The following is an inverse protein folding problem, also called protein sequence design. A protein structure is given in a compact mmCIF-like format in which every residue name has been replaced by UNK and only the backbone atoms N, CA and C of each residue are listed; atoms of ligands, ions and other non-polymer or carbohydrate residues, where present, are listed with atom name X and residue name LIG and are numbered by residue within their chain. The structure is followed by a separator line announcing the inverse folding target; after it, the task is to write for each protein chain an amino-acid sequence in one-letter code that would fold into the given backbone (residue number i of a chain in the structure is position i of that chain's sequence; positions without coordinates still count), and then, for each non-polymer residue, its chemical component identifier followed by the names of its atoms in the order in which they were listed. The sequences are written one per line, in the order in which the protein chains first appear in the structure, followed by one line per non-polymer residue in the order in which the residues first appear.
data_IF_857493167066
#
_entry.id   IF_857493167066
#
_cell.length_a   1.000
_cell.length_b   1.000
_cell.length_c   1.000
_cell.angle_alpha   90.00
_cell.angle_beta   90.00
_cell.angle_gamma   90.00
#
_symmetry.space_group_name_H-M   'P 1'
#
loop_
_entity.id
_entity.type
_entity.pdbx_description
1 polymer ?
#
# COMPACT_ATOMS: atom_id res chain seq x y z
N UNK A 1 14.88 25.07 2.50
CA UNK A 1 13.81 25.59 1.42
C UNK A 1 12.48 24.54 1.90
N UNK A 2 11.46 25.85 1.90
CA UNK A 2 10.34 24.56 2.05
C UNK A 2 9.92 24.02 0.74
N UNK A 3 9.55 22.90 1.10
CA UNK A 3 9.18 21.44 0.02
C UNK A 3 8.24 22.09 -0.97
N UNK A 4 8.23 22.62 -2.50
CA UNK A 4 7.49 23.26 -3.47
C UNK A 4 6.25 21.80 -3.17
N UNK A 5 5.01 23.16 -3.20
CA UNK A 5 3.83 22.17 -3.41
C UNK A 5 3.78 21.46 -5.21
N UNK A 6 2.96 20.26 -4.99
CA UNK A 6 3.19 18.56 -6.04
C UNK A 6 2.67 19.54 -7.06
N UNK A 7 3.47 19.40 -8.26
CA UNK A 7 3.21 19.58 -9.76
C UNK A 7 2.20 19.35 -10.20
N UNK A 8 0.92 20.37 -10.56
CA UNK A 8 -0.11 20.45 -11.13
C UNK A 8 -1.34 19.90 -9.95
N UNK A 9 -1.14 20.54 -8.40
CA UNK A 9 -1.91 20.82 -7.28
C UNK A 9 -2.16 22.06 -7.25
N UNK A 10 -3.32 22.56 -7.46
CA UNK A 10 -3.72 24.15 -8.00
C UNK A 10 -3.42 24.98 -6.26
N UNK A 11 -2.42 25.84 -6.50
CA UNK A 11 -1.86 26.82 -5.83
C UNK A 11 -3.45 26.78 -4.80
N UNK A 12 -4.66 27.36 -4.65
CA UNK A 12 -6.18 28.09 -3.88
C UNK A 12 -6.36 26.75 -3.32
N UNK A 13 -6.70 25.35 -3.97
CA UNK A 13 -6.48 24.09 -2.93
C UNK A 13 -5.25 24.24 -1.49
N UNK A 14 -4.48 24.49 -1.82
CA UNK A 14 -3.38 24.60 -0.35
C UNK A 14 -3.36 25.68 0.57
N UNK A 15 -4.38 26.63 -0.02
CA UNK A 15 -4.57 28.07 0.88
C UNK A 15 -5.30 27.60 2.23
N UNK A 16 -5.16 26.85 2.85
CA UNK A 16 -5.93 26.67 3.73
C UNK A 16 -5.20 27.24 5.00
N UNK A 17 -3.90 26.75 5.32
CA UNK A 17 -3.15 27.09 6.26
C UNK A 17 -1.66 27.74 5.97
N UNK A 18 -0.97 28.89 6.24
CA UNK A 18 0.43 28.62 5.67
C UNK A 18 1.34 28.31 7.30
N UNK A 19 2.65 28.31 6.55
CA UNK A 19 3.39 28.10 7.70
C UNK A 19 4.01 28.90 8.74
N UNK A 20 3.84 29.90 8.44
CA UNK A 20 3.55 31.00 9.84
C UNK A 20 2.39 31.50 10.76
N UNK A 21 1.26 31.24 10.13
CA UNK A 21 0.03 30.75 10.36
C UNK A 21 0.06 29.80 11.27
N UNK A 22 0.45 28.46 11.19
CA UNK A 22 0.65 27.20 11.86
C UNK A 22 1.80 27.34 13.28
N UNK A 23 2.67 28.07 12.69
CA UNK A 23 3.72 28.28 14.10
C UNK A 23 3.01 29.25 15.05
N UNK A 24 2.12 30.43 14.55
CA UNK A 24 1.29 31.43 15.23
C UNK A 24 0.85 30.42 16.36
N UNK A 25 -0.33 29.43 15.86
CA UNK A 25 -1.10 28.75 16.67
C UNK A 25 -0.57 27.47 17.65
N UNK A 26 0.50 27.04 16.85
CA UNK A 26 1.47 25.94 18.07
C UNK A 26 2.22 27.00 19.29
N UNK A 27 1.97 28.49 19.35
CA UNK A 27 2.73 29.31 19.90
C UNK A 27 1.82 29.43 21.20
N UNK A 28 0.09 29.14 20.89
CA UNK A 28 -0.78 29.21 21.89
C UNK A 28 -1.82 30.23 21.26
N UNK A 29 -1.50 30.53 20.09
CA UNK A 29 -2.82 31.51 19.30
C UNK A 29 -3.82 30.68 18.59
N UNK A 30 -4.14 29.57 19.57
CA UNK A 30 -5.53 29.01 19.14
C UNK A 30 -6.54 29.35 17.98
N UNK A 31 -7.40 30.57 18.21
CA UNK A 31 -8.22 31.61 17.64
C UNK A 31 -7.46 32.21 16.09
N UNK A 32 -6.55 31.59 15.71
CA UNK A 32 -5.05 32.05 14.98
C UNK A 32 -6.19 32.03 13.35
N UNK A 33 -6.51 32.58 12.57
CA UNK A 33 -6.98 32.43 11.69
C UNK A 33 -6.07 32.53 10.07
N UNK A 34 -6.46 32.04 9.28
CA UNK A 34 -5.15 32.01 7.64
C UNK A 34 -6.00 32.10 6.85
N UNK A 35 -6.71 33.60 6.85
CA UNK A 35 -7.43 33.87 5.47
C UNK A 35 -6.93 34.42 4.53
N UNK A 36 -7.07 34.01 3.13
CA UNK A 36 -6.42 34.22 2.01
C UNK A 36 -7.49 35.02 1.02
N UNK A 37 -6.79 36.53 1.10
CA UNK A 37 -7.43 37.27 -0.54
C UNK A 37 -7.40 36.18 -1.69
N UNK A 38 -8.33 36.28 -2.33
CA UNK A 38 -8.31 35.12 -3.52
C UNK A 38 -7.20 36.37 -4.72
N UNK A 39 -7.41 37.48 -4.11
CA UNK A 39 -6.08 38.19 -5.61
C UNK A 39 -4.94 38.22 -4.90
N UNK A 40 -4.55 37.74 -3.52
CA UNK A 40 -3.04 38.04 -2.66
C UNK A 40 -2.71 36.34 -3.04
N UNK A 41 -1.21 36.20 -3.37
CA UNK A 41 -0.69 35.06 -2.66
C UNK A 41 -0.17 35.03 -1.28
N UNK A 42 -0.96 36.01 -0.66
CA UNK A 42 -0.43 35.85 1.03
C UNK A 42 -1.88 35.85 1.97
N UNK A 43 -1.69 35.60 2.88
CA UNK A 43 -3.02 35.67 3.73
C UNK A 43 -2.33 36.70 4.73
N UNK A 44 -3.96 37.57 5.13
CA UNK A 44 -3.74 38.55 5.58
C UNK A 44 -2.72 38.98 6.74
N UNK A 45 -2.99 37.98 7.85
CA UNK A 45 -1.41 38.16 8.47
C UNK A 45 0.08 38.11 8.03
N UNK A 46 0.24 37.62 6.76
CA UNK A 46 1.15 37.68 6.20
C UNK A 46 1.20 38.82 5.53
N UNK A 47 0.49 39.20 5.22
CA UNK A 47 0.82 40.50 4.30
C UNK A 47 0.82 41.87 5.42
N UNK A 48 -0.02 42.10 6.25
CA UNK A 48 0.06 42.57 7.63
C UNK A 48 1.84 42.74 8.03
N UNK A 49 2.50 42.11 7.82
CA UNK A 49 3.66 41.92 8.48
C UNK A 49 4.76 41.77 7.52
N UNK A 50 3.99 42.06 6.40
CA UNK A 50 5.15 42.17 5.03
C UNK A 50 5.90 40.42 4.87
N UNK A 51 5.46 39.90 5.26
CA UNK A 51 6.48 38.64 5.04
C UNK A 51 6.22 37.74 3.95
N UNK A 52 7.00 36.70 3.84
CA UNK A 52 6.74 35.78 3.19
C UNK A 52 5.79 34.90 3.86
N UNK A 53 5.01 34.39 2.90
CA UNK A 53 3.56 33.45 3.12
C UNK A 53 4.00 31.89 2.20
N UNK A 54 4.45 30.93 2.88
CA UNK A 54 4.58 29.94 2.20
C UNK A 54 3.31 28.90 2.74
N UNK A 55 2.68 28.63 1.84
CA UNK A 55 0.98 27.20 2.33
C UNK A 55 1.72 26.30 2.98
N UNK A 56 0.86 25.11 3.77
CA UNK A 56 1.35 24.39 4.38
C UNK A 56 2.10 22.94 3.33
N UNK A 57 3.47 22.88 3.94
CA UNK A 57 3.56 21.35 2.97
C UNK A 57 2.63 20.03 2.21
N UNK A 58 2.91 19.20 1.55
CA UNK A 58 2.29 18.68 0.83
C UNK A 58 2.19 16.77 2.14
N UNK A 59 2.92 17.22 2.74
CA UNK A 59 3.58 15.83 3.40
C UNK A 59 2.86 15.96 5.05
N UNK A 60 2.30 17.15 5.07
CA UNK A 60 1.72 17.24 6.82
C UNK A 60 0.15 17.01 6.53
N UNK A 61 0.10 15.71 5.28
CA UNK A 61 -1.38 15.67 5.32
C UNK A 61 -1.97 15.27 6.72
N UNK A 62 -1.42 14.22 7.01
CA UNK A 62 -2.12 13.78 8.39
C UNK A 62 -2.00 14.87 9.47
N UNK A 63 -1.01 15.48 9.89
CA UNK A 63 -1.24 16.23 10.95
C UNK A 63 -1.78 17.38 10.39
N UNK A 64 -1.81 18.00 9.39
CA UNK A 64 -2.86 19.43 9.16
C UNK A 64 -4.41 18.44 8.80
N UNK A 65 -4.96 17.11 8.71
CA UNK A 65 -6.00 16.67 9.36
C UNK A 65 -6.38 16.52 10.55
N UNK A 66 -5.38 15.88 11.19
CA UNK A 66 -5.77 16.46 13.09
C UNK A 66 -6.07 17.86 13.62
N UNK A 67 -5.19 18.77 12.90
CA UNK A 67 -5.42 20.36 13.24
C UNK A 67 -6.99 20.66 12.94
N UNK A 68 -7.30 20.50 11.56
CA UNK A 68 -8.65 20.59 10.81
C UNK A 68 -9.38 19.82 12.13
N UNK A 69 -9.60 18.18 12.63
CA UNK A 69 -10.44 17.90 13.04
C UNK A 69 -10.52 18.52 14.40
N UNK A 70 -9.94 19.02 15.21
CA UNK A 70 -9.71 19.76 16.05
C UNK A 70 -10.10 20.89 16.18
N UNK A 71 -10.00 21.65 14.95
CA UNK A 71 -10.54 22.59 14.90
C UNK A 71 -12.19 22.84 14.73
N UNK A 72 -12.61 21.88 14.23
CA UNK A 72 -14.27 21.18 13.89
C UNK A 72 -14.65 20.41 15.10
N UNK A 73 -13.72 20.46 15.54
CA UNK A 73 -14.59 19.58 17.18
C UNK A 73 -15.42 20.66 17.85
N UNK A 74 -16.53 20.00 18.74
CA UNK A 74 -17.51 20.52 19.57
C UNK A 74 -17.68 19.67 20.61
N UNK A 75 -17.17 20.63 22.27
CA UNK A 75 -17.15 21.51 22.05
C UNK A 75 -15.39 22.07 21.41
N UNK A 76 -14.93 23.12 21.00
CA UNK A 76 -13.49 23.26 20.55
C UNK A 76 -12.89 24.17 22.02
N UNK A 77 -11.73 22.88 21.81
CA UNK A 77 -11.00 23.16 22.83
C UNK A 77 -9.36 23.20 22.29
N UNK A 78 -9.44 24.82 22.83
CA UNK A 78 -7.87 25.48 22.09
C UNK A 78 -6.70 24.96 22.75
N UNK A 79 -6.46 23.89 23.63
CA UNK A 79 -5.27 23.00 24.00
C UNK A 79 -5.22 21.98 23.28
N UNK A 80 -6.60 21.37 22.53
CA UNK A 80 -6.47 20.08 21.03
C UNK A 80 -5.86 21.18 19.98
N UNK A 81 -6.47 22.21 19.52
CA UNK A 81 -5.97 23.07 18.76
C UNK A 81 -4.60 23.05 18.53
N UNK A 82 -3.90 23.63 19.41
CA UNK A 82 -2.49 24.11 19.83
C UNK A 82 -1.52 22.43 19.77
N UNK A 83 -1.79 21.66 20.63
CA UNK A 83 -1.34 20.59 20.63
C UNK A 83 -1.27 19.53 19.07
N UNK A 84 -2.21 20.23 18.49
CA UNK A 84 -2.21 19.54 16.82
C UNK A 84 -1.43 20.45 16.08
N UNK A 85 -1.38 21.34 16.52
CA UNK A 85 -0.41 22.82 15.56
C UNK A 85 1.38 22.57 16.13
N UNK A 86 1.70 22.16 16.99
CA UNK A 86 2.49 21.79 18.09
C UNK A 86 3.18 20.67 17.24
N UNK A 87 2.45 19.76 16.84
CA UNK A 87 2.64 18.18 16.25
C UNK A 87 3.38 18.87 14.70
N UNK A 88 2.15 19.24 13.74
CA UNK A 88 2.38 19.64 12.87
C UNK A 88 3.73 20.48 12.86
N UNK A 89 3.96 21.58 13.47
CA UNK A 89 4.91 22.10 12.99
C UNK A 89 6.43 21.29 13.65
N UNK A 90 6.36 20.08 14.99
CA UNK A 90 7.39 18.97 15.01
C UNK A 90 7.97 18.35 13.42
N UNK A 91 6.52 17.68 12.70
CA UNK A 91 6.81 17.13 11.43
C UNK A 91 7.54 18.24 10.15
N UNK A 92 7.15 19.73 10.51
CA UNK A 92 7.92 20.44 9.63
C UNK A 92 9.32 20.25 10.10
N UNK A 93 9.60 20.62 11.50
CA UNK A 93 10.76 20.87 11.65
C UNK A 93 11.50 19.44 11.17
N UNK A 94 11.35 18.32 11.57
CA UNK A 94 12.29 17.30 11.64
C UNK A 94 12.44 17.30 9.56
N UNK A 95 11.09 17.41 9.25
CA UNK A 95 11.04 17.35 7.41
C UNK A 95 12.32 18.63 7.22
N UNK A 96 12.23 19.70 7.30
CA UNK A 96 13.46 20.59 6.96
C UNK A 96 14.99 20.14 7.83
N UNK A 97 14.89 19.35 8.76
CA UNK A 97 16.04 19.33 9.16
C UNK A 97 17.18 17.65 8.46
N UNK A 98 15.77 16.95 7.99
CA UNK A 98 16.09 15.92 7.15
C UNK A 98 16.60 16.09 5.90
N UNK A 99 16.63 17.70 5.19
CA UNK A 99 16.92 17.90 3.86
C UNK A 99 18.32 17.73 3.86
N UNK A 100 19.08 17.10 3.73
CA UNK A 100 20.66 17.41 2.93
C UNK A 100 21.27 19.29 2.61
N UNK A 101 22.35 19.25 3.02
CA UNK A 101 22.77 20.37 2.62
C UNK A 101 23.33 20.06 1.37
N UNK A 102 22.62 20.69 0.63
CA UNK A 102 23.54 20.65 -1.36
C UNK A 102 24.62 21.72 -1.56
N UNK A 103 25.20 21.52 -2.10
CA UNK A 103 26.67 22.74 -1.92
C UNK A 103 26.08 23.51 -3.61
N UNK A 104 25.46 22.76 -4.40
CA UNK A 104 24.66 23.01 -5.86
C UNK A 104 23.41 23.10 -6.08
N UNK A 105 23.13 23.54 -7.15
CA UNK A 105 21.80 23.56 -7.51
C UNK A 105 21.80 22.40 -8.34
N UNK A 106 22.50 21.86 -9.02
CA UNK A 106 22.73 20.47 -9.28
C UNK A 106 22.66 19.49 -8.50
N UNK A 107 23.18 18.94 -7.35
CA UNK A 107 22.89 18.39 -6.42
C UNK A 107 21.61 17.98 -5.54
N UNK A 108 21.32 19.70 -5.68
CA UNK A 108 19.79 19.69 -5.42
C UNK A 108 18.50 19.03 -5.84
N UNK A 109 19.12 19.17 -8.00
CA UNK A 109 18.39 18.68 -8.57
C UNK A 109 18.47 17.33 -8.65
N UNK A 110 19.80 16.78 -8.42
CA UNK A 110 19.68 15.28 -8.41
C UNK A 110 18.75 14.19 -7.41
N UNK A 111 19.12 14.96 -5.99
CA UNK A 111 18.32 14.61 -5.03
C UNK A 111 16.74 14.64 -5.12
N UNK A 112 16.11 15.61 -5.99
CA UNK A 112 14.59 15.85 -6.28
C UNK A 112 13.87 14.55 -6.95
N UNK A 113 15.57 14.36 -8.07
CA UNK A 113 15.17 13.63 -9.26
C UNK A 113 14.91 11.84 -8.36
N UNK A 114 16.36 11.54 -7.36
CA UNK A 114 16.08 10.55 -6.77
C UNK A 114 14.69 10.22 -5.93
N UNK A 115 14.09 11.89 -4.98
CA UNK A 115 13.26 11.29 -4.14
C UNK A 115 12.26 10.93 -5.09
N UNK A 116 11.86 11.74 -6.49
CA UNK A 116 10.85 11.79 -7.32
C UNK A 116 10.88 10.22 -7.78
N UNK A 117 11.97 9.27 -7.72
CA UNK A 117 11.90 8.29 -8.89
C UNK A 117 11.48 7.57 -7.95
N UNK A 118 12.57 7.40 -6.54
CA UNK A 118 11.74 6.63 -5.26
C UNK A 118 10.11 6.58 -5.10
N UNK A 119 9.48 7.85 -4.83
CA UNK A 119 7.74 7.92 -4.96
C UNK A 119 7.44 7.29 -6.06
N UNK A 120 7.59 7.12 -7.44
CA UNK A 120 6.91 6.35 -8.71
C UNK A 120 7.07 4.69 -8.59
N UNK A 121 8.33 4.45 -7.97
CA UNK A 121 8.41 2.73 -7.47
C UNK A 121 7.74 2.22 -6.22
N UNK A 122 7.79 3.32 -5.14
CA UNK A 122 6.78 3.14 -4.39
C UNK A 122 5.28 2.74 -4.78
N UNK A 123 5.01 4.28 -5.36
CA UNK A 123 3.57 3.93 -5.98
C UNK A 123 3.50 2.99 -6.75
N UNK A 124 4.22 2.56 -7.80
CA UNK A 124 3.96 1.13 -8.75
C UNK A 124 3.99 -0.09 -7.54
N UNK A 125 4.93 -0.31 -6.84
CA UNK A 125 4.99 -1.46 -5.88
C UNK A 125 3.71 -1.35 -5.17
N UNK A 126 3.27 -0.33 -4.46
CA UNK A 126 1.47 -0.41 -3.81
C UNK A 126 0.40 -1.01 -5.03
N UNK A 127 0.80 -0.37 -6.22
CA UNK A 127 -0.23 -0.72 -7.20
C UNK A 127 -0.46 -2.06 -7.59
N UNK A 128 0.48 -2.52 -7.33
CA UNK A 128 0.72 -4.21 -7.63
C UNK A 128 0.39 -4.98 -7.00
N UNK A 129 0.86 -4.63 -5.47
CA UNK A 129 -0.07 -5.17 -4.34
C UNK A 129 -0.91 -5.19 -4.20
N UNK A 130 -1.90 -4.12 -4.94
CA UNK A 130 -3.58 -3.83 -4.87
C UNK A 130 -4.07 -4.65 -5.70
N UNK A 131 -3.43 -5.13 -6.87
CA UNK A 131 -3.76 -5.77 -8.15
C UNK A 131 -3.93 -7.10 -7.72
N UNK A 132 -3.00 -7.65 -6.86
CA UNK A 132 -2.51 -8.86 -6.58
C UNK A 132 -3.54 -9.61 -5.78
N UNK A 133 -3.58 -8.79 -4.54
CA UNK A 133 -4.68 -8.74 -3.54
C UNK A 133 -6.01 -9.25 -4.18
N UNK A 134 -6.73 -8.24 -4.92
CA UNK A 134 -7.82 -8.13 -5.66
C UNK A 134 -8.31 -9.11 -7.01
N UNK A 135 -6.78 -10.23 -7.09
CA UNK A 135 -6.34 -11.15 -7.66
C UNK A 135 -7.11 -12.22 -7.06
N UNK A 136 -6.08 -12.27 -6.14
CA UNK A 136 -6.40 -13.23 -4.75
C UNK A 136 -7.64 -13.78 -4.63
N UNK A 137 -8.52 -12.31 -3.73
CA UNK A 137 -9.66 -12.24 -3.75
C UNK A 137 -10.58 -12.91 -4.43
N UNK A 138 -10.74 -12.52 -5.82
CA UNK A 138 -11.79 -12.58 -6.74
C UNK A 138 -11.29 -14.57 -6.65
N UNK A 139 -10.02 -15.04 -7.13
CA UNK A 139 -9.82 -16.40 -6.93
C UNK A 139 -10.23 -17.13 -5.87
N UNK A 140 -9.68 -16.78 -4.63
CA UNK A 140 -10.56 -17.63 -2.76
C UNK A 140 -12.18 -17.28 -2.94
N UNK A 141 -13.12 -16.74 -3.58
CA UNK A 141 -14.25 -16.53 -3.86
C UNK A 141 -14.72 -17.40 -4.97
N UNK A 142 -14.22 -17.90 -5.61
CA UNK A 142 -14.84 -19.04 -7.23
C UNK A 142 -14.23 -20.53 -6.17
N UNK A 143 -13.69 -20.72 -4.91
CA UNK A 143 -12.90 -21.89 -4.75
C UNK A 143 -14.21 -22.70 -4.03
N UNK A 144 -14.79 -22.24 -3.66
CA UNK A 144 -16.33 -23.28 -2.99
C UNK A 144 -17.07 -23.45 -4.29
N UNK A 145 -17.31 -22.57 -5.07
CA UNK A 145 -17.98 -23.10 -6.48
C UNK A 145 -17.23 -24.41 -7.11
N UNK A 146 -15.98 -24.16 -7.30
CA UNK A 146 -14.92 -25.30 -7.55
C UNK A 146 -15.03 -26.52 -7.12
N UNK A 147 -15.39 -26.33 -5.65
CA UNK A 147 -15.43 -27.86 -4.49
C UNK A 147 -16.34 -28.20 -4.56
N UNK A 148 -17.37 -27.50 -4.64
CA UNK A 148 -19.03 -28.24 -5.30
C UNK A 148 -19.29 -28.81 -6.48
N UNK A 149 -18.47 -28.38 -7.45
CA UNK A 149 -18.82 -28.73 -9.07
C UNK A 149 -17.73 -30.11 -8.86
N UNK A 150 -16.70 -30.59 -8.20
CA UNK A 150 -15.75 -31.78 -7.88
C UNK A 150 -16.17 -32.75 -6.79
N UNK A 151 -17.13 -32.16 -5.92
CA UNK A 151 -18.13 -32.65 -5.37
C UNK A 151 -19.08 -33.42 -6.05
N UNK A 152 -19.85 -32.89 -6.55
CA UNK A 152 -20.98 -32.99 -7.57
C UNK A 152 -20.39 -34.21 -8.79
N UNK A 153 -19.07 -34.01 -9.05
CA UNK A 153 -18.33 -34.83 -9.70
C UNK A 153 -18.08 -36.45 -9.55
N UNK A 154 -17.51 -36.55 -8.15
CA UNK A 154 -17.20 -37.35 -7.07
C UNK A 154 -18.39 -38.48 -6.90
N UNK A 155 -19.68 -38.02 -6.72
CA UNK A 155 -20.57 -38.64 -6.12
C UNK A 155 -21.19 -39.19 -7.21
N UNK A 156 -20.67 -38.61 -8.64
CA UNK A 156 -21.63 -39.65 -9.34
C UNK A 156 -20.45 -40.63 -10.41
N UNK A 157 -19.29 -40.87 -9.70
CA UNK A 157 -18.80 -42.31 -10.01
C UNK A 157 -19.16 -43.43 -9.46
N UNK A 158 -19.40 -44.12 -10.42
CA UNK A 158 -20.09 -45.49 -10.49
C UNK A 158 -19.23 -45.95 -8.94
N UNK A 159 -19.92 -46.71 -8.38
CA UNK A 159 -19.48 -47.31 -6.30
C UNK A 159 -19.09 -48.19 -7.01
N UNK A 160 -17.79 -48.42 -7.71
CA UNK A 160 -17.44 -50.63 -8.14
C UNK A 160 -17.03 -51.14 -7.17
N UNK A 161 -18.07 -51.83 -6.80
CA UNK A 161 -18.33 -53.05 -5.52
C UNK A 161 -16.85 -53.46 -6.06
N UNK A 162 -16.19 -53.45 -5.50
CA UNK A 162 -14.73 -53.98 -5.51
C UNK A 162 -15.11 -55.83 -5.10
N UNK A 163 -16.18 -56.74 -5.76
CA UNK A 163 -16.40 -57.98 -5.33
C UNK A 163 -14.56 -58.46 -5.92
N UNK A 164 -13.65 -59.12 -5.10
CA UNK A 164 -13.02 -59.75 -5.59
C UNK A 164 -13.57 -60.86 -5.83
N UNK A 165 -13.81 -61.41 -7.06
CA UNK A 165 -14.02 -62.75 -7.15
C UNK A 165 -12.81 -63.04 -7.93
N UNK A 166 -12.66 -63.95 -6.98
CA UNK A 166 -11.60 -65.23 -6.67
C UNK A 166 -11.91 -66.00 -7.81
N UNK A 167 -11.01 -65.92 -8.80
CA UNK A 167 -11.27 -67.30 -9.89
C UNK A 167 -10.79 -68.66 -9.51
N UNK A 168 -11.79 -69.37 -9.18
CA UNK A 168 -11.52 -70.54 -8.92
C UNK A 168 -11.41 -71.28 -9.82
N UNK A 169 -10.13 -71.13 -10.44
CA UNK A 169 -9.70 -72.36 -11.59
C UNK A 169 -8.81 -73.75 -11.05
N UNK A 170 -10.17 -74.69 -10.56
CA UNK A 170 -9.68 -75.74 -9.82
C UNK A 170 -10.18 -77.34 -10.65
N UNK A 171 -9.74 -77.20 -11.87
CA UNK A 171 -10.20 -78.42 -12.72
C UNK A 171 -9.18 -79.28 -13.64
N UNK A 172 -8.50 -79.38 -12.76
CA UNK A 172 -7.26 -81.11 -13.01
C UNK A 172 -7.29 -81.75 -14.40
N UNK A 173 -6.83 -81.36 -15.68
CA UNK A 173 -6.53 -82.54 -16.72
C UNK A 173 -4.60 -82.37 -17.16
N UNK A 174 -4.20 -83.32 -17.09
CA UNK A 174 -2.36 -83.97 -16.82
C UNK A 174 -2.64 -84.05 -17.91
N UNK A 175 -1.44 -84.01 -19.08
CA UNK A 175 -0.55 -84.56 -19.47
C UNK A 175 -0.51 -84.10 -20.97
N UNK A 176 0.86 -84.58 -21.89
CA UNK A 176 1.24 -83.93 -22.71
C UNK A 176 2.44 -82.63 -22.62
N UNK A 177 3.52 -82.38 -22.63
CA UNK A 177 4.73 -83.06 -22.68
C UNK A 177 5.35 -82.39 -23.85
N UNK A 178 6.89 -82.44 -24.00
CA UNK A 178 7.86 -81.42 -24.98
C UNK A 178 8.49 -79.95 -24.86
N UNK A 179 9.57 -79.62 -24.10
CA UNK A 179 10.21 -78.95 -24.66
C UNK A 179 9.98 -77.14 -25.36
N UNK A 180 11.01 -76.40 -25.42
CA UNK A 180 12.77 -76.24 -25.56
C UNK A 180 12.90 -75.05 -24.86
N UNK A 181 13.96 -75.24 -24.70
CA UNK A 181 15.12 -73.64 -24.66
C UNK A 181 14.53 -71.85 -24.59
N UNK A 182 15.13 -71.21 -24.19
CA UNK A 182 16.50 -70.69 -24.14
C UNK A 182 16.16 -69.49 -23.49
N UNK A 183 16.96 -68.51 -22.64
CA UNK A 183 17.49 -67.42 -23.22
C UNK A 183 17.46 -66.55 -21.94
N UNK A 184 18.68 -66.18 -21.17
CA UNK A 184 18.89 -65.06 -20.33
C UNK A 184 18.49 -64.08 -19.66
N UNK A 185 18.58 -64.45 -18.21
CA UNK A 185 20.01 -63.49 -17.68
C UNK A 185 19.43 -61.88 -17.23
N UNK A 186 18.79 -61.44 -16.06
CA UNK A 186 19.51 -60.63 -14.69
C UNK A 186 19.83 -59.30 -15.02
N UNK A 187 19.95 -58.55 -13.45
CA UNK A 187 20.30 -57.33 -13.64
C UNK A 187 19.21 -56.23 -13.47
N UNK A 188 18.69 -55.40 -12.76
CA UNK A 188 19.64 -54.66 -11.34
C UNK A 188 20.37 -53.98 -11.65
N UNK A 189 20.22 -52.26 -11.66
CA UNK A 189 20.31 -51.75 -10.41
C UNK A 189 19.82 -49.99 -10.75
N UNK A 190 19.06 -49.78 -9.83
CA UNK A 190 19.25 -49.38 -9.15
C UNK A 190 20.50 -48.00 -9.08
N UNK A 191 20.25 -46.62 -8.58
CA UNK A 191 20.93 -45.39 -8.21
C UNK A 191 20.92 -44.51 -9.56
#
# INVERSE_FOLDING_TARGET
MPVPVPSGALADSFRVLCVRCLRAISRGAAAHTCVWSPTSSKCSYCTSQHSPCVPLPWFLGPEFAALAAAKAATPLLDADVVAAAVEANRVLLLAAASVPKFRSEAERDLYEEARATRAALESGLAQQIRSSLRRLRTEQESVPALLGELVAAVGKLPTAATLVAVPTRGGRRKEGDEEEEDGGVRAAYGA
#
